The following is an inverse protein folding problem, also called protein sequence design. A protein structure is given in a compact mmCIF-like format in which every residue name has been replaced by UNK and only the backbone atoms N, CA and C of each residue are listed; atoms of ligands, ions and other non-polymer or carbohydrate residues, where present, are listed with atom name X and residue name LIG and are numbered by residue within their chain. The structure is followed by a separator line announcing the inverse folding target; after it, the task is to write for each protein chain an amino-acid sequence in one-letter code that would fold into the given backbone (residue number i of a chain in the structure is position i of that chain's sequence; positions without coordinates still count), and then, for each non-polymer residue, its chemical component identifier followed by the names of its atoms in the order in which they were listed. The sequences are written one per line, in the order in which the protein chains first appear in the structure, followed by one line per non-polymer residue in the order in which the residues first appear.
data_IF_634254704448
#
_entry.id   IF_634254704448
#
_cell.length_a   1.000
_cell.length_b   1.000
_cell.length_c   1.000
_cell.angle_alpha   90.00
_cell.angle_beta   90.00
_cell.angle_gamma   90.00
#
_symmetry.space_group_name_H-M   'P 1'
#
loop_
_entity.id
_entity.type
_entity.pdbx_description
1 polymer ?
#
# COMPACT_ATOMS: atom_id res chain seq x y z
N UNK A 1 9.38 9.68 -27.46
CA UNK A 1 8.67 8.52 -28.06
C UNK A 1 8.19 7.56 -26.93
N UNK A 2 9.11 6.80 -25.70
CA UNK A 2 8.43 6.03 -25.10
C UNK A 2 7.31 5.52 -24.25
N UNK A 3 6.89 6.83 -24.45
CA UNK A 3 5.37 7.76 -23.74
C UNK A 3 4.64 6.78 -24.40
N UNK A 4 4.21 7.08 -25.44
CA UNK A 4 3.49 7.26 -26.68
C UNK A 4 3.05 5.76 -27.24
N UNK A 5 4.21 4.93 -26.53
CA UNK A 5 3.81 3.33 -27.00
C UNK A 5 2.42 2.96 -26.45
N UNK A 6 2.25 2.22 -24.93
CA UNK A 6 0.83 2.01 -24.97
C UNK A 6 -0.26 2.35 -25.60
N UNK A 7 -0.29 3.41 -26.16
CA UNK A 7 -1.50 4.52 -26.85
C UNK A 7 -1.45 3.63 -28.46
N UNK A 8 -0.22 3.74 -29.14
CA UNK A 8 0.21 3.59 -30.34
C UNK A 8 -0.01 1.68 -30.52
N UNK A 9 0.46 0.63 -29.63
CA UNK A 9 0.03 -0.61 -29.15
C UNK A 9 -1.37 -0.66 -28.99
N UNK A 10 -2.39 -0.19 -28.24
CA UNK A 10 -3.79 -0.26 -28.27
C UNK A 10 -4.35 0.13 -29.59
N UNK A 11 -3.85 1.45 -29.68
CA UNK A 11 -4.61 1.73 -31.44
C UNK A 11 -4.35 0.84 -32.86
N UNK A 12 -3.42 0.26 -32.54
CA UNK A 12 -3.21 -0.94 -33.76
C UNK A 12 -3.58 -2.22 -33.01
N UNK A 13 -3.72 -2.84 -32.12
CA UNK A 13 -5.22 -3.54 -31.90
C UNK A 13 -5.96 -3.23 -32.05
N UNK A 14 -6.63 -2.53 -32.03
CA UNK A 14 -8.14 -1.84 -32.30
C UNK A 14 -8.17 -1.85 -33.74
N UNK A 15 -7.31 -1.24 -34.37
CA UNK A 15 -7.86 -1.64 -36.08
C UNK A 15 -7.59 -3.12 -36.42
N UNK A 16 -6.74 -4.15 -35.98
CA UNK A 16 -6.84 -5.95 -36.31
C UNK A 16 -8.38 -6.43 -36.18
N UNK A 17 -9.10 -6.02 -34.85
CA UNK A 17 -10.29 -6.81 -34.82
C UNK A 17 -10.34 -7.60 -33.93
N UNK A 18 -10.93 -7.99 -33.46
CA UNK A 18 -11.20 -8.74 -32.41
C UNK A 18 -10.85 -10.45 -33.19
N UNK A 19 -10.67 -11.54 -31.66
CA UNK A 19 -11.06 -13.09 -32.32
C UNK A 19 -12.29 -13.39 -32.30
N UNK A 20 -12.45 -14.38 -32.97
CA UNK A 20 -13.41 -15.39 -33.44
C UNK A 20 -14.41 -15.53 -31.98
N UNK A 21 -15.62 -14.98 -31.47
CA UNK A 21 -16.31 -15.27 -30.82
C UNK A 21 -16.11 -14.49 -29.70
N UNK A 22 -15.53 -13.68 -29.40
CA UNK A 22 -15.69 -12.13 -28.56
C UNK A 22 -16.60 -11.36 -29.23
N UNK A 23 -16.98 -10.78 -28.01
CA UNK A 23 -18.45 -9.75 -28.57
C UNK A 23 -17.12 -8.33 -29.38
N UNK A 24 -17.32 -7.18 -29.52
CA UNK A 24 -16.73 -5.97 -29.92
C UNK A 24 -16.73 -5.30 -29.21
N UNK A 25 -17.84 -4.84 -28.25
CA UNK A 25 -17.37 -4.05 -27.50
C UNK A 25 -16.79 -4.55 -25.79
N UNK A 26 -16.39 -6.03 -25.74
CA UNK A 26 -16.25 -6.38 -25.05
C UNK A 26 -14.66 -6.76 -25.12
N UNK A 27 -13.70 -6.88 -26.60
CA UNK A 27 -12.63 -6.70 -27.11
C UNK A 27 -12.33 -4.84 -26.99
N UNK A 28 -12.70 -4.40 -27.74
CA UNK A 28 -12.71 -2.73 -27.20
C UNK A 28 -12.27 -2.36 -26.18
N UNK A 29 -12.96 -3.09 -24.88
CA UNK A 29 -12.94 -2.91 -23.43
C UNK A 29 -11.63 -3.21 -23.15
N UNK A 30 -11.05 -4.04 -23.73
CA UNK A 30 -10.14 -4.97 -23.30
C UNK A 30 -8.54 -4.16 -23.30
N UNK A 31 -9.01 -3.86 -25.24
CA UNK A 31 -7.66 -2.91 -26.00
C UNK A 31 -7.40 -1.61 -24.48
N UNK A 32 -8.66 -1.40 -24.33
CA UNK A 32 -8.57 -0.01 -23.77
C UNK A 32 -7.96 -0.05 -22.35
N UNK A 33 -8.24 -1.37 -21.20
CA UNK A 33 -7.91 -1.75 -19.71
C UNK A 33 -6.18 -1.76 -20.26
N UNK A 34 -5.52 -2.48 -21.41
CA UNK A 34 -4.45 -3.14 -21.58
C UNK A 34 -3.67 -1.93 -22.08
N UNK A 35 -3.92 -0.96 -22.69
CA UNK A 35 -3.29 0.17 -22.79
C UNK A 35 -3.34 1.10 -21.72
N UNK A 36 -4.22 1.12 -20.88
CA UNK A 36 -4.23 2.29 -19.17
C UNK A 36 -3.20 1.24 -18.74
N UNK A 37 -3.31 -0.26 -18.73
CA UNK A 37 -2.35 -1.35 -17.44
C UNK A 37 -1.02 -1.12 -18.54
N UNK A 38 -0.28 -0.60 -19.38
CA UNK A 38 0.49 -0.43 -19.94
C UNK A 38 1.10 0.92 -19.75
N UNK A 39 0.29 1.87 -19.82
CA UNK A 39 0.38 3.21 -19.39
C UNK A 39 0.82 3.53 -18.17
N UNK A 40 0.23 2.89 -17.23
CA UNK A 40 1.00 2.48 -15.73
C UNK A 40 2.03 1.77 -15.20
N UNK A 41 2.81 1.00 -16.20
CA UNK A 41 3.69 0.19 -16.21
C UNK A 41 4.70 0.84 -16.43
N UNK A 42 4.18 1.84 -17.55
CA UNK A 42 5.75 2.71 -18.38
C UNK A 42 5.89 4.17 -17.49
N UNK A 43 4.82 4.11 -16.41
CA UNK A 43 4.68 5.59 -15.68
C UNK A 43 4.93 6.77 -16.93
N UNK A 44 4.28 6.95 -17.66
CA UNK A 44 4.72 8.20 -18.63
C UNK A 44 4.01 9.40 -18.14
N UNK A 45 2.37 9.00 -17.41
CA UNK A 45 2.09 10.08 -16.91
C UNK A 45 1.53 9.84 -15.71
N UNK A 46 0.75 10.17 -14.66
CA UNK A 46 0.47 9.98 -13.22
C UNK A 46 -0.92 8.92 -13.55
N UNK A 47 -0.84 8.26 -12.83
CA UNK A 47 -1.87 6.97 -12.39
C UNK A 47 -3.54 7.49 -12.80
N UNK A 48 -3.51 8.64 -12.13
CA UNK A 48 -5.19 8.80 -12.08
C UNK A 48 -5.70 9.30 -13.44
N UNK A 49 -4.53 10.57 -14.10
CA UNK A 49 -4.92 10.61 -15.40
C UNK A 49 -4.39 9.68 -16.87
N UNK A 50 -4.19 8.74 -16.36
CA UNK A 50 -3.81 7.29 -17.72
C UNK A 50 -5.53 7.03 -17.03
N UNK A 51 -6.12 6.68 -16.38
CA UNK A 51 -7.18 6.20 -16.07
C UNK A 51 -8.50 6.65 -15.97
N UNK A 52 -8.30 8.10 -15.72
CA UNK A 52 -9.14 9.30 -16.50
C UNK A 52 -9.56 9.28 -18.17
N UNK A 53 -8.00 9.40 -18.71
CA UNK A 53 -8.53 9.09 -19.67
C UNK A 53 -8.83 7.84 -20.64
N UNK A 54 -8.35 6.27 -20.24
CA UNK A 54 -9.21 5.53 -20.34
C UNK A 54 -10.46 5.71 -20.32
N UNK A 55 -10.86 5.96 -18.85
CA UNK A 55 -12.25 6.01 -19.00
C UNK A 55 -13.19 6.68 -19.84
N UNK A 56 -12.82 8.00 -20.08
CA UNK A 56 -13.20 8.95 -20.85
C UNK A 56 -13.46 8.53 -21.82
N UNK A 57 -12.20 8.22 -22.48
CA UNK A 57 -12.74 7.20 -24.11
C UNK A 57 -13.29 6.54 -24.10
N UNK A 58 -13.40 5.51 -23.16
CA UNK A 58 -14.78 4.19 -23.21
C UNK A 58 -16.47 5.24 -23.10
N UNK A 59 -16.33 6.02 -22.58
CA UNK A 59 -17.91 6.76 -22.11
C UNK A 59 -17.89 7.49 -23.84
N UNK A 60 -16.95 8.47 -24.45
CA UNK A 60 -17.13 9.12 -25.81
C UNK A 60 -17.36 8.19 -26.73
N UNK A 61 -16.39 6.76 -26.78
CA UNK A 61 -16.69 6.35 -27.57
C UNK A 61 -18.08 5.10 -27.68
N UNK A 62 -18.55 5.20 -27.06
CA UNK A 62 -20.16 4.35 -26.85
C UNK A 62 -19.55 3.16 -25.92
N UNK A 63 -18.59 2.90 -25.26
CA UNK A 63 -18.29 1.36 -25.27
C UNK A 63 -19.56 0.83 -23.87
N UNK A 64 -19.23 1.92 -22.67
CA UNK A 64 -19.65 1.89 -21.32
C UNK A 64 -20.45 3.32 -21.12
N UNK A 65 -21.79 3.11 -20.75
CA UNK A 65 -22.29 4.36 -20.18
C UNK A 65 -21.46 5.27 -19.25
N UNK A 66 -21.66 6.25 -19.30
CA UNK A 66 -21.40 7.16 -18.19
C UNK A 66 -21.57 6.67 -16.37
N UNK A 67 -22.47 6.32 -16.29
CA UNK A 67 -22.99 5.85 -14.72
C UNK A 67 -22.38 4.19 -14.57
N UNK A 68 -22.24 3.61 -15.46
CA UNK A 68 -21.18 2.57 -15.61
C UNK A 68 -19.87 2.85 -15.31
N UNK A 69 -19.20 3.76 -16.05
CA UNK A 69 -17.01 3.93 -16.04
C UNK A 69 -17.67 4.27 -14.92
N UNK A 70 -18.41 5.20 -13.73
CA UNK A 70 -18.41 5.54 -12.58
C UNK A 70 -18.32 4.81 -11.11
N UNK A 71 -19.33 3.52 -11.65
CA UNK A 71 -19.15 2.61 -10.30
C UNK A 71 -18.62 1.79 -9.63
N UNK A 72 -16.86 2.20 -10.11
CA UNK A 72 -16.19 1.44 -9.34
C UNK A 72 -15.43 3.00 -8.50
N UNK A 73 -15.93 4.06 -8.56
CA UNK A 73 -15.38 5.08 -7.21
C UNK A 73 -16.69 5.01 -6.17
N UNK A 74 -17.46 3.89 -6.01
CA UNK A 74 -18.97 3.71 -4.96
C UNK A 74 -18.30 2.42 -4.29
N UNK A 75 -17.15 1.58 -4.93
CA UNK A 75 -16.68 0.29 -4.79
C UNK A 75 -16.16 0.23 -3.24
N UNK A 76 -16.69 -0.87 -1.89
CA UNK A 76 -16.42 -1.05 -0.46
C UNK A 76 -14.77 -1.04 -0.55
N UNK A 77 -14.01 -1.87 -1.47
CA UNK A 77 -12.68 -1.78 -1.42
C UNK A 77 -11.77 -0.39 -1.95
N UNK A 78 -12.22 0.53 -2.68
CA UNK A 78 -11.57 1.72 -3.42
C UNK A 78 -11.90 2.26 -2.36
N UNK A 79 -12.91 2.84 -1.67
CA UNK A 79 -13.03 3.46 -0.03
C UNK A 79 -12.19 3.15 0.70
N UNK A 80 -11.76 1.68 1.01
CA UNK A 80 -11.24 1.29 1.81
C UNK A 80 -9.77 1.61 2.13
N UNK A 81 -9.38 2.10 0.58
CA UNK A 81 -8.18 1.55 -0.14
C UNK A 81 -7.88 3.68 0.53
N UNK A 82 -9.22 4.50 0.44
CA UNK A 82 -8.69 6.14 0.46
C UNK A 82 -8.63 6.36 1.68
N UNK A 83 -9.77 5.78 2.89
CA UNK A 83 -9.64 6.21 4.36
C UNK A 83 -8.60 5.46 4.93
N UNK A 84 -7.45 4.13 4.21
CA UNK A 84 -6.22 3.68 4.48
C UNK A 84 -5.67 5.03 4.91
N UNK A 85 -5.37 6.00 3.24
CA UNK A 85 -4.54 6.50 3.36
C UNK A 85 -4.81 8.24 4.03
N UNK A 86 -5.77 8.40 4.27
CA UNK A 86 -6.12 9.80 5.49
C UNK A 86 -5.72 8.93 7.01
N UNK A 87 -6.27 7.82 6.95
CA UNK A 87 -6.02 6.91 8.43
C UNK A 87 -4.21 7.21 8.57
N UNK A 88 -3.81 6.60 7.82
CA UNK A 88 -2.14 6.56 7.52
C UNK A 88 -1.29 8.12 7.30
N UNK A 89 -1.81 9.69 7.12
CA UNK A 89 -1.65 10.16 7.08
C UNK A 89 -1.78 11.22 8.66
N UNK A 90 -2.90 10.50 9.15
CA UNK A 90 -2.97 10.34 10.82
C UNK A 90 -1.68 10.29 11.65
N UNK A 91 -0.98 8.92 11.07
CA UNK A 91 -0.21 8.68 12.12
C UNK A 91 1.01 9.23 11.94
N UNK A 92 1.57 9.95 10.35
CA UNK A 92 2.59 10.48 10.12
C UNK A 92 2.35 11.72 10.26
N UNK A 93 1.60 12.32 10.67
CA UNK A 93 1.69 14.08 11.20
C UNK A 93 1.29 14.27 12.25
N UNK A 94 0.97 13.08 13.27
CA UNK A 94 1.27 13.07 14.91
C UNK A 94 2.26 12.70 15.42
N UNK A 95 3.10 12.13 14.26
CA UNK A 95 4.44 11.19 14.95
C UNK A 95 4.32 10.35 15.45
N UNK A 96 2.96 9.79 15.96
CA UNK A 96 2.89 8.51 16.36
C UNK A 96 3.97 7.51 15.74
N UNK A 97 3.92 7.14 14.38
CA UNK A 97 4.71 6.07 13.61
C UNK A 97 6.11 6.14 13.42
N UNK A 98 6.82 7.87 13.41
CA UNK A 98 7.90 7.84 13.97
C UNK A 98 8.58 7.45 15.21
N UNK A 99 7.80 8.13 16.39
CA UNK A 99 7.86 7.36 17.74
C UNK A 99 7.70 5.15 18.32
N UNK A 100 7.31 5.22 17.53
CA UNK A 100 7.01 3.66 17.26
C UNK A 100 8.06 3.42 16.74
N UNK A 101 8.99 3.45 15.54
CA UNK A 101 9.72 3.28 14.77
C UNK A 101 11.38 3.08 15.67
N UNK A 102 11.71 4.74 16.29
CA UNK A 102 12.66 5.21 17.09
C UNK A 102 12.71 3.95 18.13
N UNK A 103 11.46 3.65 18.98
CA UNK A 103 11.49 2.89 20.13
C UNK A 103 12.06 1.61 19.63
N UNK A 104 11.69 0.87 18.61
CA UNK A 104 12.13 -0.33 18.45
C UNK A 104 13.78 -0.37 18.08
N UNK A 105 13.90 0.89 17.45
CA UNK A 105 15.42 1.03 17.09
C UNK A 105 16.47 1.26 18.50
N UNK A 106 15.83 1.87 19.56
CA UNK A 106 16.58 1.96 20.47
C UNK A 106 16.72 1.11 21.02
N UNK A 107 15.42 -0.06 21.55
CA UNK A 107 15.49 -1.79 22.08
C UNK A 107 16.63 -2.33 21.07
N UNK A 108 16.65 -2.90 20.14
CA UNK A 108 16.94 -3.50 18.90
C UNK A 108 18.36 -3.36 18.38
N UNK A 109 18.46 -1.69 18.52
CA UNK A 109 20.05 -1.54 17.55
C UNK A 109 20.80 -1.33 18.11
N UNK A 110 21.71 -2.39 18.73
CA UNK A 110 22.84 -1.86 18.94
C UNK A 110 24.02 -2.73 18.73
N UNK A 111 23.55 -3.39 17.31
CA UNK A 111 24.70 -3.68 16.33
C UNK A 111 23.85 -3.53 15.08
N UNK A 112 24.83 -3.51 13.56
CA UNK A 112 24.31 -2.97 12.19
C UNK A 112 23.20 -4.53 12.09
N UNK A 113 22.77 -5.38 12.69
CA UNK A 113 22.28 -6.54 12.05
C UNK A 113 21.29 -6.42 13.70
N UNK A 114 21.22 -5.78 14.62
CA UNK A 114 20.33 -5.72 15.35
C UNK A 114 18.96 -4.30 14.99
N UNK A 115 20.09 -3.41 14.20
CA UNK A 115 18.90 -2.31 13.62
C UNK A 115 18.20 -3.00 12.09
N UNK A 116 18.84 -3.85 11.75
CA UNK A 116 18.27 -4.55 10.96
C UNK A 116 16.61 -5.40 11.39
N UNK A 117 17.18 -5.77 12.54
CA UNK A 117 15.97 -6.55 13.41
C UNK A 117 14.82 -5.26 13.92
N UNK A 118 15.22 -4.28 14.34
CA UNK A 118 14.72 -3.20 14.77
C UNK A 118 13.62 -2.16 13.48
N UNK A 119 14.16 -2.27 12.44
CA UNK A 119 13.58 -2.38 11.57
C UNK A 119 12.06 -2.93 10.68
N UNK A 120 12.66 -4.37 11.16
CA UNK A 120 11.95 -5.40 10.95
C UNK A 120 10.87 -5.29 12.12
N UNK A 121 10.57 -5.19 13.32
CA UNK A 121 9.79 -4.91 14.33
C UNK A 121 8.94 -3.47 14.61
N UNK A 122 9.73 -2.94 13.74
CA UNK A 122 8.94 -1.24 13.29
C UNK A 122 7.87 -1.56 12.30
N UNK A 123 8.34 -2.15 11.13
CA UNK A 123 7.47 -2.76 10.66
C UNK A 123 6.16 -3.98 10.84
N UNK A 124 6.80 -4.59 11.33
CA UNK A 124 6.10 -5.57 12.33
C UNK A 124 4.27 -5.44 13.06
N UNK A 125 5.21 -4.32 13.81
CA UNK A 125 4.10 -3.31 14.86
C UNK A 125 3.24 -2.58 14.20
N UNK A 126 4.21 -1.82 12.99
CA UNK A 126 2.84 -0.77 12.20
C UNK A 126 1.77 -1.13 10.99
N UNK A 127 2.45 -2.76 11.03
CA UNK A 127 2.13 -3.29 9.98
C UNK A 127 0.35 -3.49 9.82
N UNK A 128 -0.21 -4.17 10.85
CA UNK A 128 -1.51 -3.97 10.85
C UNK A 128 -2.46 -2.94 11.42
N UNK A 129 -2.21 -1.88 11.40
CA UNK A 129 -2.74 -0.75 12.10
C UNK A 129 -2.33 0.19 11.03
N UNK A 130 -1.49 0.74 10.14
CA UNK A 130 -1.05 1.98 9.26
C UNK A 130 -1.59 0.60 7.97
N UNK A 131 -2.69 1.27 6.95
CA UNK A 131 -3.13 0.34 5.91
C UNK A 131 -2.57 0.96 4.46
N UNK A 132 -1.73 1.45 5.23
CA UNK A 132 -0.75 2.06 3.52
C UNK A 132 0.91 1.79 3.28
N UNK A 133 1.50 0.56 2.84
CA UNK A 133 2.40 0.09 2.90
C UNK A 133 3.43 1.24 2.53
N UNK A 134 2.99 2.33 1.52
CA UNK A 134 3.63 3.35 0.87
C UNK A 134 3.86 4.47 2.34
N UNK A 135 2.76 4.58 2.91
CA UNK A 135 2.70 5.22 3.97
C UNK A 135 4.01 5.34 5.03
N UNK A 136 4.16 3.71 5.63
CA UNK A 136 4.40 3.14 6.42
C UNK A 136 5.76 2.91 6.20
N UNK A 137 6.18 2.59 5.04
CA UNK A 137 7.61 2.36 4.29
C UNK A 137 8.31 3.57 3.92
N UNK A 138 7.44 4.40 3.50
CA UNK A 138 8.25 5.44 2.16
C UNK A 138 8.10 6.61 3.03
N UNK A 139 7.27 7.06 3.77
CA UNK A 139 6.71 8.01 4.87
C UNK A 139 7.66 8.40 5.85
N UNK A 140 7.47 6.98 7.09
CA UNK A 140 7.67 6.57 8.39
C UNK A 140 9.14 6.50 8.35
N UNK A 141 9.62 4.75 7.99
CA UNK A 141 10.57 4.22 7.49
C UNK A 141 11.92 4.60 7.17
N UNK A 142 11.78 4.87 5.57
CA UNK A 142 12.64 5.56 4.64
C UNK A 142 13.47 6.36 5.52
N UNK A 143 12.51 7.74 5.31
CA UNK A 143 13.43 8.75 6.31
C UNK A 143 14.23 8.56 7.66
N UNK A 144 13.67 7.66 8.51
CA UNK A 144 14.34 7.19 9.65
C UNK A 144 15.61 6.31 9.25
N UNK A 145 15.68 5.47 8.27
CA UNK A 145 16.53 4.56 7.57
C UNK A 145 17.88 5.14 7.11
N UNK A 146 17.32 5.90 6.27
CA UNK A 146 18.43 7.30 5.88
C UNK A 146 18.51 8.36 6.57
N UNK A 147 18.11 8.69 7.67
CA UNK A 147 18.70 9.56 8.23
C UNK A 147 20.11 8.82 9.29
N UNK A 148 19.61 7.21 9.32
CA UNK A 148 20.77 6.68 10.28
C UNK A 148 21.78 6.08 9.23
N UNK A 149 21.55 6.30 8.82
CA UNK A 149 22.65 5.49 7.04
C UNK A 149 23.47 6.64 6.95
N UNK A 150 23.05 7.90 7.17
CA UNK A 150 23.29 9.75 6.82
C UNK A 150 24.78 9.63 8.22
N UNK A 151 23.79 8.84 9.03
CA UNK A 151 24.69 9.29 10.39
C UNK A 151 25.82 8.24 10.68
N UNK A 152 25.51 6.83 10.08
CA UNK A 152 26.97 6.39 9.60
C UNK A 152 27.91 6.67 8.41
N UNK A 153 27.54 7.90 8.38
CA UNK A 153 28.58 8.43 6.54
C UNK A 153 28.77 7.39 5.52
N UNK A 154 27.07 7.01 5.31
CA UNK A 154 26.76 6.23 4.57
C UNK A 154 25.28 6.62 3.82
N UNK A 155 25.68 7.11 2.14
CA UNK A 155 24.85 7.91 1.51
C UNK A 155 24.64 6.97 0.36
N UNK A 156 23.91 7.53 -1.23
CA UNK A 156 24.02 6.82 -2.43
C UNK A 156 25.11 7.21 -3.09
N UNK A 157 26.00 8.46 -3.03
CA UNK A 157 26.84 8.54 -3.30
C UNK A 157 28.04 8.55 -2.82
N UNK A 158 27.81 8.69 -1.41
CA UNK A 158 29.12 8.19 -0.97
C UNK A 158 29.20 6.70 -0.20
N UNK A 159 30.01 5.67 -0.28
CA UNK A 159 30.46 4.57 0.55
C UNK A 159 28.37 3.69 0.88
N UNK A 160 27.71 3.51 0.11
CA UNK A 160 26.50 2.88 0.21
C UNK A 160 26.47 1.54 1.08
N UNK A 161 27.61 1.00 0.59
CA UNK A 161 27.69 -0.65 1.25
C UNK A 161 28.21 -0.12 3.01
N UNK A 162 28.65 0.67 3.05
CA UNK A 162 29.28 0.83 4.68
C UNK A 162 28.05 0.72 5.76
N UNK A 163 26.56 0.92 5.03
CA UNK A 163 25.30 0.87 6.28
C UNK A 163 23.72 1.03 5.29
N UNK A 164 24.25 1.76 4.45
CA UNK A 164 22.65 2.32 4.24
C UNK A 164 22.13 1.06 3.27
N UNK A 165 23.09 0.64 2.12
CA UNK A 165 22.60 -0.27 1.06
C UNK A 165 22.11 -1.69 1.87
N UNK A 166 22.72 -1.63 3.06
CA UNK A 166 22.22 -2.84 3.99
C UNK A 166 20.76 -2.58 4.44
N UNK A 167 20.41 -1.29 5.55
CA UNK A 167 19.62 -1.12 6.02
C UNK A 167 18.55 -0.22 5.15
N UNK A 168 18.19 0.27 4.12
CA UNK A 168 17.37 0.03 3.16
C UNK A 168 16.86 -0.95 2.23
N UNK A 169 17.71 -1.76 1.88
CA UNK A 169 17.32 -3.31 1.73
C UNK A 169 16.77 -3.66 2.56
N UNK A 170 16.65 -4.04 4.26
CA UNK A 170 16.27 -4.73 5.09
C UNK A 170 14.60 -3.67 5.13
N UNK A 171 14.46 -2.50 5.19
CA UNK A 171 13.52 -1.71 5.15
C UNK A 171 12.39 -1.44 4.13
N UNK A 172 13.11 -2.10 2.98
CA UNK A 172 12.21 -2.26 1.82
C UNK A 172 11.54 -3.76 2.19
N UNK A 173 12.05 -4.73 2.21
CA UNK A 173 12.15 -5.74 2.11
C UNK A 173 11.34 -6.07 3.46
N UNK A 174 11.35 -5.61 4.34
CA UNK A 174 10.53 -5.70 5.91
C UNK A 174 8.63 -5.26 5.37
N UNK A 175 8.95 -3.96 4.70
CA UNK A 175 7.82 -3.20 4.35
C UNK A 175 6.98 -3.86 3.27
N UNK A 176 7.34 -5.23 2.23
CA UNK A 176 6.39 -6.14 1.87
C UNK A 176 5.82 -7.03 2.66
N UNK A 177 7.14 -7.85 3.03
CA UNK A 177 6.90 -8.94 4.09
C UNK A 177 5.38 -8.69 4.71
N UNK A 178 5.69 -7.42 5.82
CA UNK A 178 4.40 -6.99 6.43
C UNK A 178 3.02 -6.13 5.79
N UNK A 179 3.21 -6.25 4.17
CA UNK A 179 2.78 -5.70 3.83
C UNK A 179 1.58 -6.45 3.25
N UNK A 180 2.08 -7.79 2.75
CA UNK A 180 1.56 -9.18 2.75
C UNK A 180 0.72 -9.82 3.80
N UNK A 181 1.56 -10.13 4.75
CA UNK A 181 1.07 -10.40 6.57
C UNK A 181 -0.54 -9.87 7.06
N UNK A 182 -1.14 -8.56 6.46
CA UNK A 182 -2.13 -8.21 6.91
C UNK A 182 -2.61 -7.74 5.79
N UNK A 183 -3.86 -8.34 5.62
CA UNK A 183 -5.37 -7.84 5.11
C UNK A 183 -5.43 -6.28 4.72
N UNK A 184 -5.13 -5.43 5.45
CA UNK A 184 -5.24 -3.95 5.90
C UNK A 184 -3.48 -3.51 4.90
N UNK A 185 -2.39 -4.26 5.28
CA UNK A 185 -1.23 -3.75 4.99
C UNK A 185 -0.62 -3.10 3.35
N UNK A 186 -1.51 -3.87 2.40
CA UNK A 186 -1.66 -3.39 1.06
C UNK A 186 -2.56 -3.29 0.45
N UNK A 187 -2.88 -1.77 -0.58
CA UNK A 187 -4.33 -2.37 -1.52
C UNK A 187 -4.67 -3.53 -2.32
N UNK A 188 -3.75 -4.25 -2.59
CA UNK A 188 -3.87 -5.05 -3.68
C UNK A 188 -4.53 -6.32 -2.45
N UNK A 189 -4.27 -6.34 -1.42
CA UNK A 189 -4.95 -7.72 -0.24
C UNK A 189 -6.40 -7.61 -0.32
N UNK A 190 -7.03 -6.70 -0.02
CA UNK A 190 -8.78 -6.59 -0.28
C UNK A 190 -9.52 -6.90 -1.61
N UNK A 191 -8.30 -6.41 -2.67
CA UNK A 191 -8.27 -6.57 -3.91
C UNK A 191 -8.76 -8.01 -4.92
N UNK A 192 -7.45 -8.75 -3.69
CA UNK A 192 -7.15 -10.58 -3.52
C UNK A 192 -8.70 -11.12 -3.29
N UNK A 193 -9.03 -10.51 -1.86
CA UNK A 193 -9.72 -11.35 -1.23
C UNK A 193 -11.24 -11.09 -1.82
N UNK A 194 -11.99 -9.88 -2.12
CA UNK A 194 -12.68 -10.04 -2.88
C UNK A 194 -13.00 -10.87 -4.04
N UNK A 195 -12.16 -10.64 -5.02
CA UNK A 195 -11.71 -11.57 -6.16
C UNK A 195 -11.81 -13.22 -5.55
N UNK A 196 -11.42 -13.48 -4.75
CA UNK A 196 -11.80 -14.68 -3.86
C UNK A 196 -12.96 -15.31 -3.25
N UNK A 197 -13.74 -14.45 -3.09
CA UNK A 197 -15.26 -14.46 -2.85
C UNK A 197 -16.02 -14.49 -3.96
N UNK A 198 -15.74 -13.01 -4.74
CA UNK A 198 -16.59 -13.31 -6.14
C UNK A 198 -16.27 -14.69 -6.89
N UNK A 199 -15.07 -15.16 -7.12
CA UNK A 199 -14.83 -16.63 -8.23
C UNK A 199 -15.77 -17.83 -7.30
N UNK A 200 -15.19 -17.88 -5.75
CA UNK A 200 -15.11 -19.18 -5.19
C UNK A 200 -15.46 -19.11 -3.49
N UNK A 201 -16.26 -17.94 -3.63
CA UNK A 201 -17.42 -17.89 -2.26
C UNK A 201 -16.34 -17.81 -0.84
N UNK A 202 -15.17 -17.55 -1.26
CA UNK A 202 -13.84 -17.53 -0.07
C UNK A 202 -14.06 -16.38 0.60
N UNK A 203 -14.41 -16.77 1.94
CA UNK A 203 -14.07 -14.92 2.65
C UNK A 203 -12.97 -15.03 3.33
N UNK A 204 -12.00 -14.29 3.06
CA UNK A 204 -11.15 -13.80 3.76
C UNK A 204 -11.40 -12.39 4.38
N UNK A 205 -11.93 -12.96 5.95
CA UNK A 205 -11.34 -11.69 6.82
C UNK A 205 -10.11 -10.95 7.17
N UNK A 206 -10.30 -10.10 7.96
CA UNK A 206 -9.01 -9.42 8.62
C UNK A 206 -7.98 -10.97 8.89
N UNK A 207 -9.02 -11.01 10.25
CA UNK A 207 -8.51 -12.61 11.02
C UNK A 207 -7.64 -13.57 10.25
N UNK A 208 -8.87 -14.28 9.20
CA UNK A 208 -8.30 -15.38 8.58
C UNK A 208 -7.19 -14.91 7.90
N UNK A 209 -7.09 -14.00 7.24
CA UNK A 209 -5.65 -13.29 6.49
C UNK A 209 -4.71 -13.48 7.31
N UNK A 210 -4.45 -13.10 8.47
CA UNK A 210 -3.73 -12.60 9.67
C UNK A 210 -2.77 -14.51 9.81
N UNK A 211 -3.88 -15.22 10.07
CA UNK A 211 -3.55 -16.01 10.68
C UNK A 211 -3.19 -17.09 9.64
N UNK A 212 -2.96 -16.80 8.21
CA UNK A 212 -2.61 -17.36 6.90
C UNK A 212 -1.16 -16.47 6.67
N UNK A 213 -0.92 -15.51 7.40
CA UNK A 213 0.12 -14.73 6.73
C UNK A 213 1.19 -14.55 7.85
N UNK A 214 0.86 -14.84 9.12
CA UNK A 214 1.77 -14.55 10.37
C UNK A 214 2.91 -15.77 10.71
N UNK A 215 2.96 -17.14 10.34
CA UNK A 215 3.76 -17.73 10.20
C UNK A 215 4.81 -17.33 9.00
N UNK A 216 4.57 -17.77 7.90
CA UNK A 216 5.36 -16.96 6.50
C UNK A 216 6.19 -15.81 7.22
N UNK A 217 5.34 -14.96 7.49
CA UNK A 217 5.65 -13.62 7.55
C UNK A 217 6.69 -13.30 9.15
N UNK A 218 6.59 -14.09 9.67
CA UNK A 218 7.34 -14.26 10.53
C UNK A 218 9.07 -14.99 10.38
N UNK A 219 8.32 -16.05 9.61
CA UNK A 219 10.10 -16.53 9.09
C UNK A 219 10.33 -15.50 8.39
N UNK A 220 9.94 -15.09 7.34
CA UNK A 220 10.70 -14.26 6.61
C UNK A 220 11.30 -12.84 7.46
N UNK A 221 10.49 -12.47 8.31
CA UNK A 221 10.85 -11.24 9.04
C UNK A 221 12.40 -11.52 9.83
N UNK A 222 11.99 -12.84 10.49
CA UNK A 222 13.02 -13.36 11.28
C UNK A 222 14.82 -13.64 10.15
N UNK A 223 14.32 -14.27 8.90
CA UNK A 223 15.90 -14.50 8.25
C UNK A 223 15.70 -13.61 7.20
N UNK A 224 15.21 -12.32 7.02
CA UNK A 224 15.30 -11.09 6.28
C UNK A 224 16.76 -10.35 6.93
N UNK A 225 17.06 -9.98 7.58
CA UNK A 225 18.34 -9.50 8.43
C UNK A 225 19.90 -9.83 8.29
N UNK A 226 19.22 -11.19 8.69
CA UNK A 226 20.77 -12.31 8.09
C UNK A 226 20.91 -12.57 6.88
N UNK A 227 19.84 -12.65 5.61
CA UNK A 227 19.73 -12.92 4.53
C UNK A 227 20.57 -11.75 3.80
N UNK A 228 19.92 -10.49 3.76
CA UNK A 228 20.82 -9.17 3.72
C UNK A 228 22.17 -8.78 4.11
N UNK A 229 22.31 -9.30 5.16
CA UNK A 229 23.67 -9.17 5.63
C UNK A 229 24.54 -10.28 5.13
N UNK A 230 24.06 -11.26 4.40
CA UNK A 230 24.85 -12.02 3.53
C UNK A 230 25.16 -11.68 2.01
N UNK A 231 24.46 -10.90 1.84
CA UNK A 231 23.97 -10.75 0.34
C UNK A 231 24.51 -9.19 -0.17
N UNK A 232 24.40 -8.69 1.20
CA UNK A 232 25.07 -7.12 0.97
C UNK A 232 25.63 -6.40 2.74
N UNK A 233 26.85 -7.34 2.59
CA UNK A 233 27.40 -7.05 4.07
C UNK A 233 27.70 -5.52 4.30
N UNK A 234 27.03 -4.98 5.36
CA UNK A 234 28.02 -3.85 5.59
C UNK A 234 29.58 -3.40 6.13
N UNK A 235 30.58 -2.61 6.31
CA UNK A 235 31.54 -2.70 6.13
C UNK A 235 31.72 -1.90 7.58
N UNK A 236 30.37 -1.36 8.33
CA UNK A 236 30.54 -0.37 9.37
C UNK A 236 31.37 -1.00 10.62
N UNK A 237 32.01 -0.95 11.61
CA UNK A 237 32.78 -1.29 12.78
C UNK A 237 31.95 -0.91 14.22
N UNK A 238 31.08 0.20 14.38
CA UNK A 238 30.21 1.07 15.42
C UNK A 238 29.57 1.27 15.27
N UNK A 239 28.11 1.07 15.72
CA UNK A 239 27.15 2.08 15.61
C UNK A 239 26.76 2.93 17.01
N UNK A 240 27.89 3.21 17.92
CA UNK A 240 27.58 3.98 19.01
C UNK A 240 27.19 5.87 18.73
N UNK A 241 27.47 6.16 17.51
CA UNK A 241 26.82 7.11 16.80
C UNK A 241 25.68 7.24 16.71
N UNK A 242 25.11 6.30 16.24
CA UNK A 242 23.62 5.68 16.11
C UNK A 242 23.03 6.05 17.25
N UNK A 243 23.32 5.40 18.52
CA UNK A 243 22.68 5.09 19.68
C UNK A 243 22.66 6.22 20.32
N UNK A 244 23.34 7.47 20.57
CA UNK A 244 23.50 8.58 20.99
C UNK A 244 22.29 9.78 20.09
N UNK A 245 22.30 9.62 18.86
CA UNK A 245 21.71 10.27 17.82
C UNK A 245 19.82 10.30 18.06
N UNK A 246 19.59 8.67 18.20
CA UNK A 246 18.24 8.18 18.89
C UNK A 246 17.83 8.52 20.07
N UNK A 247 18.87 8.52 20.90
CA UNK A 247 18.18 8.87 22.47
C UNK A 247 17.88 10.48 22.52
N UNK A 248 18.89 11.18 21.55
CA UNK A 248 18.78 12.35 21.56
C UNK A 248 17.26 12.93 20.49
N UNK A 249 16.88 11.87 19.44
CA UNK A 249 15.59 12.04 18.72
C UNK A 249 14.33 11.42 19.71
N UNK A 250 14.71 10.39 19.97
CA UNK A 250 13.66 10.22 21.61
C UNK A 250 13.57 11.36 22.11
N UNK A 251 14.33 12.07 22.99
CA UNK A 251 13.92 13.13 23.79
C UNK A 251 13.41 14.12 23.53
N UNK A 252 14.18 14.87 22.16
CA UNK A 252 13.30 15.56 21.42
C UNK A 252 12.00 15.20 20.59
N UNK A 253 10.90 14.35 20.68
CA UNK A 253 10.09 13.52 20.82
C UNK A 253 8.61 14.18 22.11
N UNK A 254 9.63 14.38 23.45
CA UNK A 254 9.11 14.44 24.27
C UNK A 254 7.94 14.10 24.92
N UNK A 255 7.21 14.18 25.73
CA UNK A 255 6.08 13.28 26.09
C UNK A 255 5.07 12.51 24.75
N UNK A 256 4.18 11.76 25.12
CA UNK A 256 3.20 11.22 24.42
C UNK A 256 2.31 12.54 24.28
N UNK A 257 1.82 13.11 23.02
CA UNK A 257 0.89 13.82 22.92
C UNK A 257 -0.65 13.33 23.13
N UNK A 258 -1.88 14.10 23.25
CA UNK A 258 -2.73 13.92 23.05
C UNK A 258 -3.22 13.15 22.01
N UNK A 259 -2.82 13.89 20.94
CA UNK A 259 -2.94 12.96 19.11
C UNK A 259 -2.22 11.87 19.04
N UNK A 260 -0.90 11.95 19.40
CA UNK A 260 -0.63 10.52 19.35
C UNK A 260 -1.24 9.05 20.21
N UNK A 261 -1.56 9.91 21.76
CA UNK A 261 -1.97 8.57 22.56
C UNK A 261 -3.73 8.37 21.46
N UNK A 262 -4.88 9.19 21.06
CA UNK A 262 -5.49 9.16 20.82
C UNK A 262 -5.55 8.27 19.13
N UNK A 263 -4.84 8.80 18.38
CA UNK A 263 -4.26 7.60 17.17
C UNK A 263 -4.34 5.98 17.38
N UNK A 264 -3.39 6.57 18.33
CA UNK A 264 -2.90 4.97 18.72
C UNK A 264 -4.05 4.32 19.33
N UNK A 265 -5.23 4.39 19.93
CA UNK A 265 -6.18 4.39 20.59
C UNK A 265 -7.55 4.05 19.55
N UNK A 266 -7.01 4.84 18.75
CA UNK A 266 -8.21 4.62 17.52
C UNK A 266 -8.17 3.26 16.92
N UNK A 267 -6.62 3.27 16.32
CA UNK A 267 -6.02 1.98 15.75
C UNK A 267 -6.31 0.87 16.42
N UNK A 268 -5.75 0.81 18.00
CA UNK A 268 -6.18 0.14 18.38
C UNK A 268 -7.29 -1.19 18.28
N UNK A 269 -8.81 0.23 18.92
CA UNK A 269 -9.97 -0.36 18.43
C UNK A 269 -10.17 -0.49 16.89
N UNK A 270 -9.78 -0.23 15.88
CA UNK A 270 -10.24 -0.45 14.63
C UNK A 270 -9.36 -2.15 14.27
N UNK A 271 -8.24 -2.25 14.85
CA UNK A 271 -7.71 -3.69 15.20
C UNK A 271 -8.95 -4.91 15.86
N UNK A 272 -8.72 -4.41 16.92
CA UNK A 272 -10.16 -5.24 17.85
C UNK A 272 -11.50 -5.40 16.74
N UNK A 273 -12.01 -4.55 16.19
CA UNK A 273 -13.23 -4.60 15.10
C UNK A 273 -12.82 -5.22 14.08
N UNK A 274 -12.19 -4.92 13.26
CA UNK A 274 -11.61 -6.09 12.56
C UNK A 274 -11.56 -7.65 12.73
N UNK A 275 -10.78 -7.76 14.00
CA UNK A 275 -10.85 -9.02 14.16
C UNK A 275 -11.73 -9.64 14.64
N UNK A 276 -12.75 -9.11 15.23
CA UNK A 276 -14.31 -9.48 15.97
C UNK A 276 -15.48 -9.32 14.84
N UNK A 277 -15.33 -8.68 13.57
CA UNK A 277 -15.84 -9.28 12.72
C UNK A 277 -17.50 -10.39 12.54
N UNK A 278 -16.86 -11.63 13.14
CA UNK A 278 -18.11 -12.58 12.96
C UNK A 278 -19.21 -11.86 14.56
N UNK A 279 -18.58 -11.18 14.97
CA UNK A 279 -19.39 -10.58 16.59
C UNK A 279 -20.63 -9.81 16.19
N UNK A 280 -20.12 -9.04 14.90
CA UNK A 280 -20.79 -7.94 14.87
C UNK A 280 -21.11 -7.27 13.49
N UNK A 281 -20.65 -7.70 12.56
CA UNK A 281 -21.04 -8.09 11.25
C UNK A 281 -20.31 -7.15 10.39
N UNK A 282 -19.62 -6.04 10.82
CA UNK A 282 -19.05 -4.92 10.17
C UNK A 282 -17.83 -5.45 9.04
N UNK A 283 -17.78 -4.59 8.18
CA UNK A 283 -17.08 -5.00 7.07
C UNK A 283 -15.86 -3.95 7.32
N UNK A 284 -14.86 -4.34 6.77
CA UNK A 284 -13.36 -3.95 7.12
C UNK A 284 -13.17 -2.05 6.66
N UNK A 285 -14.33 -1.84 5.80
CA UNK A 285 -14.63 -0.44 4.65
C UNK A 285 -15.30 0.33 5.87
N UNK A 286 -16.39 -0.26 6.81
CA UNK A 286 -16.82 0.26 7.48
C UNK A 286 -16.08 0.74 9.07
N UNK A 287 -15.26 -0.31 9.28
CA UNK A 287 -14.56 0.16 10.77
C UNK A 287 -13.48 0.79 10.34
N UNK A 288 -13.29 1.27 9.05
CA UNK A 288 -12.11 2.09 8.53
C UNK A 288 -12.87 3.55 8.39
N UNK A 289 -13.90 3.53 8.02
CA UNK A 289 -14.81 4.75 8.31
C UNK A 289 -15.01 4.92 9.77
N UNK A 290 -14.97 4.58 10.64
CA UNK A 290 -15.48 4.69 12.23
C UNK A 290 -14.49 5.27 12.70
N UNK A 291 -12.77 4.88 12.39
CA UNK A 291 -11.41 5.36 12.40
C UNK A 291 -11.25 6.26 12.34
N UNK A 292 -11.72 7.15 10.67
CA UNK A 292 -11.80 8.21 10.45
C UNK A 292 -12.30 9.16 11.27
N UNK A 293 -13.92 8.65 11.49
CA UNK A 293 -14.82 9.40 11.87
C UNK A 293 -13.84 9.68 13.56
N UNK A 294 -13.62 8.83 14.44
CA UNK A 294 -12.92 9.47 15.52
C UNK A 294 -11.98 10.52 15.34
N UNK A 295 -10.91 10.45 14.69
CA UNK A 295 -10.01 11.15 14.17
C UNK A 295 -10.11 12.47 13.73
N UNK A 296 -11.57 12.55 13.29
CA UNK A 296 -12.11 13.80 12.73
C UNK A 296 -12.91 14.54 13.75
N UNK A 297 -13.41 13.80 14.49
CA UNK A 297 -14.29 14.27 16.01
C UNK A 297 -13.32 14.79 16.82
N UNK A 298 -12.32 13.87 17.64
CA UNK A 298 -11.91 14.35 18.33
C UNK A 298 -10.37 15.21 17.73
N UNK A 299 -10.54 15.77 16.66
CA UNK A 299 -9.72 17.07 16.24
C UNK A 299 -8.29 16.72 16.14
N UNK A 300 -7.85 15.21 16.01
CA UNK A 300 -6.84 14.71 15.89
C UNK A 300 -6.22 15.39 14.87
N UNK A 301 -6.73 15.18 13.49
CA UNK A 301 -6.36 16.03 12.51
C UNK A 301 -7.85 16.71 11.98
N UNK A 302 -7.89 17.73 11.29
CA UNK A 302 -8.70 18.77 10.53
C UNK A 302 -9.09 17.89 9.21
N UNK A 303 -10.42 18.56 8.76
CA UNK A 303 -10.60 17.65 7.14
C UNK A 303 -9.81 18.54 6.27
N UNK A 304 -9.18 20.08 6.46
CA UNK A 304 -8.56 20.70 5.76
C UNK A 304 -7.59 19.84 5.61
N UNK A 305 -6.86 18.96 6.86
CA UNK A 305 -5.32 18.29 6.22
C UNK A 305 -5.88 17.17 5.89
N UNK A 306 -6.79 16.53 6.09
CA UNK A 306 -7.23 15.70 5.39
C UNK A 306 -7.41 15.56 3.30
N UNK A 307 -8.02 16.22 3.38
CA UNK A 307 -8.20 16.71 2.12
C UNK A 307 -7.31 17.30 1.51
N UNK A 308 -5.81 17.87 2.04
CA UNK A 308 -4.16 17.70 0.93
C UNK A 308 -4.00 16.94 1.39
N UNK A 309 -4.25 15.66 1.46
CA UNK A 309 -3.56 14.31 1.09
C UNK A 309 -3.71 14.01 -0.08
N UNK A 310 -2.91 14.44 -1.16
CA UNK A 310 -3.11 13.74 -2.67
C UNK A 310 -2.98 12.47 -2.95
N UNK A 311 -2.42 12.06 -2.25
CA UNK A 311 -1.91 10.59 -2.29
C UNK A 311 -3.83 9.69 -2.49
N UNK A 312 -4.50 10.30 -1.05
CA UNK A 312 -5.93 9.33 -1.08
C UNK A 312 -6.35 9.70 -1.90
N UNK A 313 -6.53 11.16 -2.82
CA UNK A 313 -7.58 10.93 -3.97
C UNK A 313 -6.89 10.52 -5.41
N UNK A 314 -5.08 10.30 -5.23
CA UNK A 314 -4.62 9.73 -6.25
C UNK A 314 -5.22 8.30 -6.82
N UNK A 315 -5.38 7.72 -5.59
CA UNK A 315 -5.80 6.36 -5.27
C UNK A 315 -7.09 5.90 -5.65
N UNK A 316 -7.84 7.06 -5.46
CA UNK A 316 -9.36 6.98 -5.71
C UNK A 316 -9.77 7.06 -6.63
N UNK A 317 -8.98 7.82 -7.43
CA UNK A 317 -9.25 8.16 -9.46
C UNK A 317 -8.61 6.78 -9.64
N UNK A 318 -7.32 6.63 -9.39
CA UNK A 318 -6.86 5.78 -10.48
C UNK A 318 -7.94 3.63 -10.04
N UNK A 319 -7.97 3.78 -8.70
CA UNK A 319 -8.47 2.17 -8.55
C UNK A 319 -9.68 2.34 -9.20
N UNK A 320 -10.65 3.47 -8.46
CA UNK A 320 -12.13 3.56 -8.66
C UNK A 320 -11.80 2.91 -10.52
N UNK A 321 -11.33 3.77 -10.80
CA UNK A 321 -11.13 3.73 -12.26
C UNK A 321 -11.29 2.49 -13.56
N UNK A 322 -9.52 2.12 -12.43
CA UNK A 322 -9.33 1.06 -12.92
C UNK A 322 -10.01 -0.44 -12.69
N UNK A 323 -11.06 -0.50 -11.33
CA UNK A 323 -11.99 -1.51 -10.92
C UNK A 323 -13.14 -1.47 -11.91
N UNK A 324 -13.62 -0.09 -12.31
CA UNK A 324 -15.08 -0.33 -13.46
C UNK A 324 -14.16 -0.44 -14.73
N UNK A 325 -13.17 -0.72 -15.24
CA UNK A 325 -12.51 -1.13 -16.64
C UNK A 325 -12.71 -2.53 -16.24
N UNK A 326 -11.78 -3.28 -15.31
CA UNK A 326 -12.09 -4.84 -14.92
C UNK A 326 -13.49 -5.41 -14.78
N UNK A 327 -14.33 -4.82 -14.25
CA UNK A 327 -15.60 -5.14 -13.94
C UNK A 327 -16.21 -5.44 -14.90
N UNK A 328 -16.23 -4.31 -16.04
CA UNK A 328 -16.94 -4.18 -17.11
C UNK A 328 -16.22 -5.33 -17.93
N UNK A 329 -15.34 -5.46 -18.37
CA UNK A 329 -14.35 -6.92 -19.25
C UNK A 329 -15.18 -7.78 -18.65
N UNK A 330 -15.24 -8.45 -17.02
CA UNK A 330 -16.15 -9.50 -16.42
C UNK A 330 -17.43 -9.04 -17.54
N UNK A 331 -18.07 -8.21 -16.76
CA UNK A 331 -20.19 -8.09 -17.77
C UNK A 331 -19.93 -8.35 -19.07
N UNK A 332 -19.30 -7.88 -19.84
CA UNK A 332 -19.24 -8.06 -20.81
C UNK A 332 -18.34 -9.84 -21.58
N UNK A 333 -18.34 -10.15 -20.32
CA UNK A 333 -18.14 -11.77 -21.22
C UNK A 333 -16.69 -12.10 -21.41
N UNK A 334 -15.76 -11.06 -21.32
CA UNK A 334 -14.24 -10.87 -22.05
C UNK A 334 -13.60 -12.49 -20.94
N UNK A 335 -13.49 -12.33 -19.56
CA UNK A 335 -13.19 -12.95 -18.49
C UNK A 335 -13.23 -14.56 -18.83
N UNK A 336 -14.74 -15.00 -19.31
CA UNK A 336 -15.52 -16.02 -19.52
C UNK A 336 -15.11 -17.22 -20.62
N UNK A 337 -15.10 -15.54 -21.78
CA UNK A 337 -14.78 -16.07 -22.89
C UNK A 337 -13.18 -16.55 -23.33
N UNK A 338 -12.40 -16.13 -22.53
CA UNK A 338 -10.89 -16.17 -21.76
C UNK A 338 -10.50 -17.42 -20.96
N UNK A 339 -11.42 -17.71 -20.32
CA UNK A 339 -11.85 -18.92 -19.67
C UNK A 339 -11.70 -20.30 -20.44
N UNK A 340 -12.43 -19.96 -20.97
CA UNK A 340 -12.94 -21.15 -22.02
C UNK A 340 -11.68 -21.64 -22.87
N UNK A 341 -11.26 -20.50 -23.19
CA UNK A 341 -9.60 -20.60 -24.21
C UNK A 341 -9.02 -21.14 -23.74
N UNK A 342 -8.56 -21.47 -22.36
CA UNK A 342 -7.12 -21.89 -21.84
C UNK A 342 -7.21 -23.35 -21.21
N UNK A 343 -8.82 -23.51 -20.67
CA UNK A 343 -9.32 -24.64 -19.86
C UNK A 343 -9.23 -24.20 -18.36
#
# INVERSE_FOLDING_TARGET
MKGLFPVFAGLSLWFIGGPDGLDTQAYQLFIVFLTVIASLMVRVIPMAVSVLTGLTFVVTVGILPLKSALMGYSDTTTWLVVVAFMIAGAVIETGLGRRIALLCILILGRSITGLGYAICLAEFILGPVIPSNTARGGGILAPIVDSISRTLGSSPNNKPEKAGQYLHLVGAHANLITAAMFLTGMAANPLVSKAAFDIFEIQFDWFTWAKGGIVPGLIGLAGLPLLINYISKPTIDSIQPIREKIQKDIQSLGPWTRQEIITACTLGVMLILWSTKPFHGWGTTTVAFLGLVIILLTRTLTWDQLVKNHKAWDALIWLGGLLTLATGLKDLGFIGWFGNLIG
#
